data_IF_114272696540
#
_entry.id   IF_114272696540
#
_cell.length_a   1.000
_cell.length_b   1.000
_cell.length_c   1.000
_cell.angle_alpha   90.00
_cell.angle_beta   90.00
_cell.angle_gamma   90.00
#
_symmetry.space_group_name_H-M   'P 1'
#
loop_
_entity.id
_entity.type
_entity.pdbx_description
1 polymer ?
#
# COMPACT_ATOMS: atom_id res chain seq x y z
N UNK A 1 24.20 -40.32 40.64
CA UNK A 1 22.74 -39.91 39.85
C UNK A 1 23.52 -38.14 39.05
N UNK A 2 23.77 -38.38 37.78
CA UNK A 2 23.67 -37.79 36.85
C UNK A 2 23.05 -35.64 37.13
N UNK A 3 23.78 -34.76 36.71
CA UNK A 3 23.00 -33.46 36.95
C UNK A 3 21.49 -33.34 35.92
N UNK A 4 21.98 -34.40 34.69
CA UNK A 4 20.85 -34.56 33.55
C UNK A 4 19.37 -35.13 34.02
N UNK A 5 19.52 -36.45 34.82
CA UNK A 5 18.74 -36.83 35.48
C UNK A 5 17.66 -36.31 36.64
N UNK A 6 18.31 -35.49 37.65
CA UNK A 6 17.74 -34.49 38.26
C UNK A 6 17.25 -33.02 37.36
N UNK A 7 17.71 -32.92 36.47
CA UNK A 7 16.76 -32.25 35.71
C UNK A 7 15.68 -32.02 34.99
N UNK A 8 15.69 -33.38 34.16
CA UNK A 8 14.68 -34.36 33.60
C UNK A 8 13.60 -34.56 34.69
N UNK A 9 14.12 -34.70 35.66
CA UNK A 9 12.51 -35.06 36.81
C UNK A 9 12.06 -33.92 37.67
N UNK A 10 13.02 -33.10 37.65
CA UNK A 10 12.52 -31.13 37.95
C UNK A 10 11.25 -30.74 37.14
N UNK A 11 12.11 -30.67 35.67
CA UNK A 11 11.08 -30.66 34.22
C UNK A 11 9.61 -31.34 34.36
N UNK A 12 10.09 -32.75 34.34
CA UNK A 12 8.24 -33.39 34.45
C UNK A 12 7.58 -33.28 35.22
N UNK A 13 8.02 -32.78 36.81
CA UNK A 13 7.44 -32.38 37.85
C UNK A 13 6.50 -31.34 37.55
N UNK A 14 7.04 -30.07 36.79
CA UNK A 14 6.99 -28.82 36.84
C UNK A 14 5.86 -28.84 36.11
N UNK A 15 5.85 -29.58 34.92
CA UNK A 15 5.04 -30.07 33.81
C UNK A 15 3.57 -30.70 34.25
N UNK A 16 3.97 -31.56 35.17
CA UNK A 16 2.60 -31.98 35.80
C UNK A 16 1.75 -31.05 37.19
N UNK A 17 2.57 -30.27 37.10
CA UNK A 17 2.48 -28.69 38.17
C UNK A 17 1.52 -28.10 37.51
N UNK A 18 1.74 -27.33 36.51
CA UNK A 18 1.16 -26.67 35.99
C UNK A 18 0.24 -27.23 34.71
N UNK A 19 -0.35 -28.87 34.36
CA UNK A 19 -0.96 -29.21 34.26
C UNK A 19 -2.45 -29.34 34.85
N UNK A 20 -1.86 -28.96 36.81
CA UNK A 20 -2.85 -29.60 37.65
C UNK A 20 -3.29 -28.00 37.78
N UNK A 21 -2.87 -27.18 37.99
CA UNK A 21 -2.83 -25.91 38.53
C UNK A 21 -3.37 -25.28 37.01
N UNK A 22 -5.01 -25.44 37.05
CA UNK A 22 -6.28 -24.71 36.02
C UNK A 22 -5.94 -22.93 36.01
N UNK A 23 -5.47 -22.44 36.90
CA UNK A 23 -5.25 -21.16 37.19
C UNK A 23 -4.08 -20.52 36.65
N UNK A 24 -3.18 -21.06 36.32
CA UNK A 24 -1.55 -20.89 35.90
C UNK A 24 -2.32 -21.22 34.33
N UNK A 25 -2.73 -22.73 34.11
CA UNK A 25 -2.67 -23.10 32.34
C UNK A 25 -3.62 -22.44 31.89
N UNK A 26 -4.82 -21.68 32.52
CA UNK A 26 -5.65 -20.69 31.96
C UNK A 26 -4.83 -18.95 31.45
N UNK A 27 -4.26 -18.76 32.28
CA UNK A 27 -3.23 -17.47 31.62
C UNK A 27 -2.36 -18.12 31.29
N UNK A 28 -1.67 -18.96 30.57
CA UNK A 28 -0.77 -19.28 29.89
C UNK A 28 -1.28 -19.64 28.66
N UNK A 29 -2.44 -19.82 28.37
CA UNK A 29 -3.20 -20.46 27.32
C UNK A 29 -4.18 -19.47 26.57
N UNK A 30 -4.84 -18.32 27.71
CA UNK A 30 -5.52 -17.14 27.39
C UNK A 30 -4.65 -15.56 27.14
N UNK A 31 -3.54 -15.48 27.78
CA UNK A 31 -2.76 -14.94 27.76
C UNK A 31 -2.16 -14.64 25.75
N UNK A 32 -1.36 -15.64 25.22
CA UNK A 32 -1.51 -15.80 23.57
C UNK A 32 -2.85 -15.70 23.07
N UNK A 33 -4.09 -16.42 23.56
CA UNK A 33 -4.85 -16.10 22.73
C UNK A 33 -5.55 -14.73 22.70
N UNK A 34 -5.44 -14.21 23.94
CA UNK A 34 -5.65 -12.43 23.90
C UNK A 34 -4.96 -11.93 22.89
N UNK A 35 -3.52 -12.19 23.04
CA UNK A 35 -2.75 -11.20 21.98
C UNK A 35 -2.99 -11.30 20.91
N UNK A 36 -3.06 -12.46 20.39
CA UNK A 36 -3.53 -13.25 18.44
C UNK A 36 -4.84 -12.50 18.72
N UNK A 37 -5.86 -11.93 19.40
CA UNK A 37 -6.97 -10.99 19.10
C UNK A 37 -7.01 -9.60 19.42
N UNK A 38 -6.10 -9.50 19.85
CA UNK A 38 -5.03 -7.87 20.24
C UNK A 38 -4.70 -8.00 18.71
N UNK A 39 -3.72 -8.91 18.36
CA UNK A 39 -3.01 -8.54 16.68
C UNK A 39 -4.30 -8.75 15.57
N UNK A 40 -5.51 -9.84 15.75
CA UNK A 40 -5.99 -9.62 14.93
C UNK A 40 -6.75 -8.26 14.35
N UNK A 41 -6.92 -7.54 15.73
CA UNK A 41 -7.56 -6.00 15.60
C UNK A 41 -6.86 -4.81 15.14
N UNK A 42 -5.72 -4.70 15.96
CA UNK A 42 -4.53 -4.00 15.74
C UNK A 42 -4.31 -3.88 14.81
N UNK A 43 -3.09 -4.96 13.77
CA UNK A 43 -2.93 -4.86 12.82
C UNK A 43 -3.84 -5.00 11.69
N UNK A 44 -3.87 -3.50 10.92
CA UNK A 44 -4.68 -3.56 9.75
C UNK A 44 -3.76 -3.64 8.49
N UNK A 45 -3.28 -3.99 7.93
CA UNK A 45 -2.98 -4.17 6.62
C UNK A 45 -3.74 -3.32 5.45
N UNK A 46 -4.99 -2.97 5.98
CA UNK A 46 -5.66 -2.46 5.04
C UNK A 46 -5.03 -0.66 4.44
N UNK A 47 -4.10 -0.67 2.98
CA UNK A 47 -4.08 0.53 3.18
C UNK A 47 -4.43 1.01 2.06
N UNK A 48 -5.73 2.19 2.51
CA UNK A 48 -6.63 2.69 1.81
C UNK A 48 -6.21 3.74 2.23
N UNK A 49 -6.89 4.98 1.14
CA UNK A 49 -6.77 6.33 1.97
C UNK A 49 -5.31 6.62 2.17
N UNK A 50 -4.29 6.30 1.64
CA UNK A 50 -3.15 6.81 2.12
C UNK A 50 -2.60 8.81 2.06
N UNK A 51 -2.55 9.32 2.75
CA UNK A 51 -2.43 10.52 2.44
C UNK A 51 -1.28 11.30 1.77
N UNK A 52 -1.99 11.82 0.33
CA UNK A 52 -1.12 12.18 -0.82
C UNK A 52 -0.69 13.19 -0.86
N UNK A 53 0.06 14.19 -1.37
CA UNK A 53 0.35 15.38 -1.53
C UNK A 53 1.12 15.34 -3.15
N UNK A 54 -0.19 16.68 -4.18
CA UNK A 54 0.41 16.62 -5.07
C UNK A 54 1.12 18.18 -5.40
N UNK A 55 2.11 18.36 -6.36
CA UNK A 55 3.39 19.36 -6.69
C UNK A 55 3.36 19.32 -8.36
N UNK A 56 2.07 20.35 -8.81
CA UNK A 56 2.02 20.36 -10.03
C UNK A 56 3.16 21.97 -10.95
N UNK A 57 4.45 21.21 -11.01
CA UNK A 57 5.24 22.28 -11.52
C UNK A 57 5.07 22.83 -13.30
N UNK A 58 4.44 21.41 -13.88
CA UNK A 58 3.87 22.12 -15.26
C UNK A 58 2.88 23.00 -15.62
N UNK A 59 1.93 22.74 -14.65
CA UNK A 59 0.36 23.97 -14.40
C UNK A 59 -0.70 23.77 -15.57
N UNK A 60 -0.09 22.43 -16.26
CA UNK A 60 -1.15 22.42 -17.69
C UNK A 60 -2.31 21.76 -17.65
N UNK A 61 -3.29 21.64 -18.51
CA UNK A 61 -4.50 21.17 -18.44
C UNK A 61 -4.30 19.29 -18.66
N UNK A 62 -2.97 18.95 -19.19
CA UNK A 62 -2.67 17.68 -19.32
C UNK A 62 -1.94 17.31 -17.58
N UNK A 63 -1.30 18.27 -17.01
CA UNK A 63 -0.84 17.58 -15.45
C UNK A 63 -1.69 17.67 -14.71
N UNK A 64 -2.88 18.48 -14.72
CA UNK A 64 -3.91 18.45 -14.00
C UNK A 64 -5.18 16.91 -14.42
N UNK A 65 -5.07 16.95 -15.30
CA UNK A 65 -6.16 15.80 -15.64
C UNK A 65 -5.40 14.42 -14.68
N UNK A 66 -3.46 14.44 -15.20
CA UNK A 66 -2.76 13.20 -14.51
C UNK A 66 -3.62 13.24 -12.90
N UNK A 67 -3.39 14.11 -12.32
CA UNK A 67 -3.47 14.76 -11.01
C UNK A 67 -4.96 14.30 -10.77
N UNK A 68 -5.72 14.44 -11.47
CA UNK A 68 -7.08 14.36 -10.80
C UNK A 68 -7.06 12.43 -11.31
N UNK A 69 -6.22 11.81 -11.72
CA UNK A 69 -6.36 10.24 -11.71
C UNK A 69 -5.84 9.86 -10.30
N UNK A 70 -5.22 10.20 -9.46
CA UNK A 70 -4.92 9.94 -8.08
C UNK A 70 -5.51 10.56 -7.33
N UNK A 71 -6.85 11.53 -7.47
CA UNK A 71 -7.61 12.26 -6.71
C UNK A 71 -9.06 10.82 -6.75
N UNK A 72 -9.28 10.29 -7.99
CA UNK A 72 -10.32 9.35 -8.28
C UNK A 72 -9.86 8.36 -7.82
N UNK A 73 -8.55 7.68 -7.43
CA UNK A 73 -8.27 6.50 -6.71
C UNK A 73 -8.74 5.86 -5.24
N UNK A 74 -9.20 5.25 -5.24
CA UNK A 74 -10.12 4.80 -3.46
C UNK A 74 -8.56 4.44 -2.68
N UNK A 75 -7.08 4.18 -3.12
CA UNK A 75 -5.91 4.41 -2.76
C UNK A 75 -5.46 5.59 -2.37
N UNK A 76 -5.49 6.75 -2.88
CA UNK A 76 -4.72 8.19 -2.85
C UNK A 76 -5.50 8.91 -2.22
N UNK A 77 -5.85 9.21 -0.67
CA UNK A 77 -6.32 10.37 -0.53
C UNK A 77 -5.34 11.77 -0.81
N UNK A 78 -5.55 12.35 -1.24
CA UNK A 78 -4.84 13.98 -1.98
C UNK A 78 -5.35 14.90 -0.68
N UNK A 79 -4.39 15.18 0.06
CA UNK A 79 -4.65 16.05 1.08
C UNK A 79 -4.18 17.38 0.72
N UNK A 80 -3.59 17.99 0.12
CA UNK A 80 -3.19 19.27 -0.23
C UNK A 80 -2.10 19.12 -1.57
N UNK A 81 -2.05 20.21 -1.85
CA UNK A 81 -0.96 20.46 -3.06
C UNK A 81 0.48 21.40 -2.58
N UNK A 82 1.31 20.90 -2.52
CA UNK A 82 2.51 21.52 -2.38
C UNK A 82 3.31 22.47 -3.50
N UNK A 83 4.09 23.39 -3.10
CA UNK A 83 4.64 24.26 -4.01
C UNK A 83 6.03 23.85 -4.71
N UNK A 84 6.78 22.74 -3.98
CA UNK A 84 7.82 22.53 -4.27
C UNK A 84 8.19 21.50 -3.70
N UNK A 85 9.64 20.81 -3.64
CA UNK A 85 10.21 19.27 -3.28
C UNK A 85 10.95 19.64 -1.84
N UNK A 86 11.18 20.78 -2.11
CA UNK A 86 11.59 21.23 -0.28
C UNK A 86 10.24 21.03 0.54
N UNK A 87 9.08 21.45 0.09
CA UNK A 87 7.98 20.67 1.37
C UNK A 87 8.49 18.90 1.19
N UNK A 88 8.54 18.40 0.41
CA UNK A 88 8.05 17.03 0.58
C UNK A 88 8.76 16.57 1.60
N UNK A 89 10.44 16.76 1.99
CA UNK A 89 10.86 16.52 3.41
C UNK A 89 9.57 16.81 4.77
N UNK A 90 9.51 18.33 4.49
CA UNK A 90 8.24 18.48 5.97
C UNK A 90 7.32 18.32 5.87
N UNK A 91 6.63 17.83 5.01
CA UNK A 91 5.43 17.03 4.74
C UNK A 91 5.16 15.41 4.97
N UNK A 92 6.30 14.95 4.70
CA UNK A 92 7.06 13.63 5.39
C UNK A 92 7.10 13.82 7.19
N UNK A 93 7.87 14.67 7.40
CA UNK A 93 8.60 14.57 8.80
C UNK A 93 7.39 15.24 9.64
N UNK A 94 5.98 15.85 9.02
CA UNK A 94 4.99 16.31 10.13
C UNK A 94 3.78 15.13 10.01
N UNK A 95 4.06 14.14 9.08
CA UNK A 95 3.19 13.26 8.94
C UNK A 95 1.79 13.55 7.72
N UNK A 96 1.97 14.98 7.46
CA UNK A 96 0.43 15.39 6.91
C UNK A 96 0.42 14.96 5.56
N UNK A 97 1.93 14.02 5.08
CA UNK A 97 1.39 13.17 3.85
C UNK A 97 2.51 12.00 4.06
N UNK A 98 2.22 10.71 3.18
CA UNK A 98 3.02 9.64 3.37
C UNK A 98 3.54 9.38 1.62
N UNK A 99 2.92 9.70 0.92
CA UNK A 99 3.57 9.77 -0.68
C UNK A 99 3.29 11.83 -1.35
N UNK A 100 4.54 11.67 -1.49
CA UNK A 100 4.21 13.29 -2.64
C UNK A 100 4.29 12.41 -4.15
N UNK A 101 3.14 13.13 -5.41
CA UNK A 101 3.15 13.20 -6.54
C UNK A 101 3.75 14.65 -7.05
N UNK A 102 5.32 14.05 -7.75
CA UNK A 102 5.30 15.30 -8.85
C UNK A 102 5.43 15.46 -10.00
N UNK A 103 4.49 16.26 -10.68
CA UNK A 103 4.40 16.32 -12.21
C UNK A 103 5.34 17.36 -12.49
N UNK A 104 6.81 17.20 -12.96
CA UNK A 104 7.98 18.10 -13.61
C UNK A 104 7.46 18.87 -14.63
N UNK A 105 7.95 20.51 -14.99
CA UNK A 105 7.63 21.19 -15.75
C UNK A 105 7.95 20.54 -17.02
N UNK A 106 7.26 20.79 -18.38
CA UNK A 106 7.36 19.93 -19.67
C UNK A 106 6.97 18.89 -19.98
N UNK A 107 5.55 18.41 -18.75
CA UNK A 107 4.97 17.24 -18.75
C UNK A 107 3.60 16.97 -19.83
N UNK A 108 3.11 18.18 -19.74
CA UNK A 108 2.18 18.16 -20.70
C UNK A 108 2.80 18.36 -22.35
N UNK A 109 3.82 18.94 -22.55
CA UNK A 109 4.60 19.32 -23.67
C UNK A 109 5.05 18.02 -24.16
N UNK A 110 5.64 17.21 -23.52
CA UNK A 110 6.25 15.67 -24.16
C UNK A 110 5.11 14.98 -24.47
N UNK A 111 3.93 14.89 -23.72
CA UNK A 111 2.65 14.47 -23.86
C UNK A 111 2.16 14.98 -25.23
N UNK A 112 1.95 15.74 -25.42
CA UNK A 112 1.59 16.43 -26.96
C UNK A 112 2.66 15.96 -28.02
N UNK A 113 3.85 16.21 -27.98
CA UNK A 113 5.00 15.65 -28.68
C UNK A 113 4.98 14.55 -29.17
N UNK A 114 4.16 13.52 -28.30
CA UNK A 114 4.30 11.88 -28.15
C UNK A 114 5.89 11.30 -27.69
N UNK A 115 6.16 12.28 -27.06
CA UNK A 115 7.11 12.09 -26.22
C UNK A 115 7.42 11.71 -24.74
N UNK A 116 8.16 10.71 -24.44
CA UNK A 116 8.42 10.04 -22.84
C UNK A 116 8.12 11.27 -21.56
N UNK A 117 6.60 11.51 -21.18
CA UNK A 117 6.71 12.24 -19.75
C UNK A 117 7.40 11.18 -18.75
N UNK A 118 7.93 12.16 -17.98
CA UNK A 118 8.09 11.43 -16.53
C UNK A 118 7.44 12.22 -15.48
N UNK A 119 7.67 11.43 -14.45
CA UNK A 119 6.74 11.99 -13.17
C UNK A 119 7.70 11.37 -12.23
N UNK A 120 7.57 12.12 -10.63
CA UNK A 120 8.06 11.32 -10.10
C UNK A 120 7.45 11.10 -8.51
N UNK A 121 7.16 10.15 -7.95
CA UNK A 121 6.19 9.40 -7.04
C UNK A 121 7.36 9.03 -5.51
N UNK A 122 7.42 9.96 -4.56
CA UNK A 122 7.92 9.92 -3.40
C UNK A 122 7.06 8.89 -2.31
N UNK A 123 7.96 8.22 -1.22
CA UNK A 123 7.05 7.68 -0.86
C UNK A 123 7.58 7.52 0.83
N UNK A 124 7.22 7.86 2.09
CA UNK A 124 7.73 7.70 3.35
C UNK A 124 8.14 5.82 3.75
N UNK A 125 9.45 5.52 3.37
CA UNK A 125 10.36 4.41 3.89
C UNK A 125 10.03 3.60 5.38
N UNK A 126 9.47 5.30 6.19
CA UNK A 126 10.10 4.34 7.80
C UNK A 126 8.90 3.07 8.10
N UNK A 127 7.51 3.19 7.22
CA UNK A 127 7.06 1.90 6.83
C UNK A 127 7.26 1.36 6.08
N UNK A 128 7.59 -0.05 5.30
CA UNK A 128 8.06 -0.38 4.48
C UNK A 128 6.89 -1.43 3.82
N UNK A 129 6.36 -1.66 4.61
CA UNK A 129 4.77 -2.58 3.72
C UNK A 129 4.28 -1.70 3.39
N UNK A 130 3.64 -0.14 4.26
CA UNK A 130 3.40 0.53 3.12
C UNK A 130 3.74 1.48 2.11
N UNK A 131 5.10 1.64 1.82
CA UNK A 131 5.75 2.10 0.99
C UNK A 131 5.93 1.12 -0.35
N UNK A 132 6.18 -0.14 -0.04
CA UNK A 132 5.81 -0.92 -1.06
C UNK A 132 4.62 -1.22 -1.58
N UNK A 133 3.35 -0.98 -1.10
CA UNK A 133 2.04 -1.13 -1.71
C UNK A 133 1.75 -0.23 -2.41
N UNK A 134 2.43 0.68 -1.57
CA UNK A 134 1.72 2.45 -2.50
C UNK A 134 2.77 2.48 -3.71
N UNK A 135 4.09 2.25 -3.81
CA UNK A 135 4.92 1.97 -4.80
C UNK A 135 3.99 0.97 -6.16
N UNK A 136 3.54 -0.32 -5.46
CA UNK A 136 2.82 -0.55 -6.73
C UNK A 136 1.35 0.04 -7.53
N UNK A 137 0.70 0.52 -6.55
CA UNK A 137 -0.65 1.36 -6.79
C UNK A 137 -0.21 2.56 -7.55
N UNK A 138 1.04 3.01 -7.09
CA UNK A 138 2.00 4.47 -8.17
C UNK A 138 2.27 4.10 -9.62
N UNK A 139 2.54 2.87 -9.40
CA UNK A 139 3.53 1.92 -11.05
C UNK A 139 1.81 1.85 -11.75
N UNK A 140 0.64 1.21 -11.02
CA UNK A 140 -0.63 0.84 -12.15
C UNK A 140 -1.27 1.49 -12.64
N UNK A 141 -1.49 2.73 -11.78
CA UNK A 141 -1.98 4.05 -11.83
C UNK A 141 -1.36 4.49 -12.87
N UNK A 142 0.05 4.62 -12.80
CA UNK A 142 0.73 5.78 -13.81
C UNK A 142 0.45 4.93 -15.33
N UNK A 143 0.55 3.34 -15.48
CA UNK A 143 0.52 2.79 -16.40
C UNK A 143 -1.14 2.94 -17.17
N UNK A 144 -2.16 2.87 -16.43
CA UNK A 144 -3.19 2.57 -16.55
C UNK A 144 -3.27 4.06 -17.65
N UNK A 145 -3.31 5.03 -16.22
CA UNK A 145 -2.80 6.43 -17.20
C UNK A 145 -2.39 7.21 -18.88
N UNK A 146 -0.83 6.14 -18.65
CA UNK A 146 -0.14 6.18 -19.87
C UNK A 146 -1.02 5.50 -20.67
N UNK A 147 -1.39 4.22 -20.59
CA UNK A 147 -1.87 3.54 -21.89
C UNK A 147 -3.78 4.83 -22.49
N UNK A 148 -4.10 5.36 -21.45
CA UNK A 148 -5.73 6.34 -22.07
C UNK A 148 -4.61 7.07 -22.88
N UNK A 149 -3.60 7.51 -22.31
CA UNK A 149 -3.01 8.90 -23.12
C UNK A 149 -2.26 8.58 -24.77
N UNK A 150 -1.69 7.43 -24.85
CA UNK A 150 -1.31 6.79 -25.86
C UNK A 150 -2.64 6.60 -26.84
N UNK A 151 -4.01 6.03 -26.61
CA UNK A 151 -4.73 5.54 -27.21
C UNK A 151 -5.20 6.80 -27.52
N UNK A 152 -5.49 7.79 -26.97
CA UNK A 152 -5.98 9.39 -27.18
C UNK A 152 -5.13 10.00 -28.03
N UNK A 153 -3.67 10.07 -28.20
CA UNK A 153 -2.81 10.59 -28.80
C UNK A 153 -3.09 9.71 -30.22
N UNK A 154 -3.11 8.09 -30.55
CA UNK A 154 -3.57 7.84 -31.42
C UNK A 154 -4.28 7.96 -32.53
N UNK A 155 -5.56 7.86 -31.71
CA UNK A 155 -6.92 8.34 -32.61
C UNK A 155 -6.64 10.12 -32.96
N UNK A 156 -6.18 10.52 -32.09
CA UNK A 156 -5.85 12.35 -32.49
C UNK A 156 -4.73 12.00 -34.07
N UNK A 157 -4.02 11.19 -34.27
CA UNK A 157 -3.57 11.08 -35.53
C UNK A 157 -4.12 9.84 -36.16
N UNK A 158 -5.42 9.21 -36.47
CA UNK A 158 -6.14 8.62 -37.10
C UNK A 158 -5.68 7.23 -36.96
N UNK A 159 -5.07 7.05 -36.34
CA UNK A 159 -4.93 5.22 -36.09
C UNK A 159 -5.56 4.72 -35.05
N UNK A 160 -6.31 3.96 -35.30
CA UNK A 160 -6.71 2.21 -34.46
C UNK A 160 -6.87 1.93 -34.00
N UNK A 161 -5.77 2.21 -32.49
CA UNK A 161 -5.47 1.14 -32.01
C UNK A 161 -6.20 0.54 -31.04
N UNK A 162 -7.40 0.58 -31.23
CA UNK A 162 -8.28 -0.32 -30.39
C UNK A 162 -8.73 -1.34 -31.10
N UNK A 163 -8.71 -1.60 -32.36
CA UNK A 163 -8.62 -2.69 -33.13
C UNK A 163 -7.58 -3.91 -32.82
N UNK A 164 -6.74 -3.28 -32.01
CA UNK A 164 -5.56 -4.46 -31.37
C UNK A 164 -6.66 -4.94 -30.41
N UNK A 165 -7.06 -6.36 -30.11
CA UNK A 165 -7.63 -6.84 -29.24
C UNK A 165 -6.49 -6.50 -27.56
N UNK A 166 -8.56 -5.75 -26.73
CA UNK A 166 -8.23 -5.75 -25.63
C UNK A 166 -7.97 -7.10 -24.19
N UNK A 167 -7.20 -6.78 -23.75
CA UNK A 167 -7.33 -7.91 -22.52
C UNK A 167 -8.20 -7.47 -21.56
N UNK A 168 -9.32 -8.32 -21.34
CA UNK A 168 -9.90 -8.12 -20.09
C UNK A 168 -9.59 -9.03 -19.34
N UNK A 169 -8.84 -8.32 -17.85
CA UNK A 169 -8.54 -9.15 -16.68
C UNK A 169 -9.79 -9.68 -16.03
N UNK A 170 -10.10 -10.75 -16.03
CA UNK A 170 -11.27 -11.57 -14.98
C UNK A 170 -10.32 -11.74 -14.04
N UNK A 171 -10.09 -10.84 -13.18
CA UNK A 171 -9.88 -11.21 -11.57
C UNK A 171 -10.62 -11.56 -10.82
N UNK A 172 -10.43 -12.48 -9.99
CA UNK A 172 -11.53 -13.32 -9.38
C UNK A 172 -10.70 -13.71 -7.93
N UNK A 173 -11.26 -13.29 -6.35
CA UNK A 173 -10.42 -13.47 -5.67
C UNK A 173 -11.52 -14.42 -4.69
N UNK A 174 -10.76 -15.70 -4.69
CA UNK A 174 -11.67 -16.86 -4.08
C UNK A 174 -12.05 -17.31 -2.63
N UNK A 175 -10.91 -16.56 -2.01
CA UNK A 175 -11.67 -15.77 -0.43
C UNK A 175 -10.49 -14.23 -0.08
N UNK A 176 -12.22 -13.97 0.74
CA UNK A 176 -11.46 -12.49 0.93
C UNK A 176 -11.45 -11.20 0.17
N UNK A 177 -12.98 -11.35 -0.74
CA UNK A 177 -13.44 -10.42 -1.89
C UNK A 177 -13.46 -9.02 -1.18
N UNK A 178 -13.62 -8.79 0.00
CA UNK A 178 -13.55 -7.47 0.33
C UNK A 178 -12.31 -6.62 0.88
N UNK A 179 -11.25 -8.02 1.28
CA UNK A 179 -10.09 -7.56 1.06
C UNK A 179 -9.80 -6.86 2.61
N UNK A 180 -10.31 -7.35 3.41
CA UNK A 180 -10.52 -7.58 4.95
C UNK A 180 -9.49 -7.69 5.25
N UNK A 181 -8.18 -6.84 6.45
CA UNK A 181 -6.90 -7.62 7.06
C UNK A 181 -7.45 -8.67 8.11
N UNK A 182 -8.35 -8.56 8.79
CA UNK A 182 -9.05 -9.82 10.01
C UNK A 182 -9.37 -10.60 9.88
N UNK A 183 -9.55 -11.35 8.50
CA UNK A 183 -10.31 -12.12 8.00
C UNK A 183 -8.35 -12.77 7.62
N UNK A 184 -7.46 -12.37 7.18
CA UNK A 184 -6.02 -13.27 7.02
C UNK A 184 -5.37 -13.90 8.28
N UNK A 185 -5.92 -12.47 9.66
CA UNK A 185 -5.08 -13.04 10.77
C UNK A 185 -5.94 -13.79 11.39
N UNK A 186 -7.03 -14.35 11.31
CA UNK A 186 -7.40 -15.44 12.41
C UNK A 186 -6.93 -16.85 11.35
N UNK A 187 -6.37 -17.69 12.37
CA UNK A 187 -6.21 -19.30 11.94
C UNK A 187 -7.31 -19.94 11.78
N UNK A 188 -7.95 -20.86 10.40
CA UNK A 188 -8.46 -21.60 10.37
C UNK A 188 -8.45 -23.01 11.56
#
# INVERSE_FOLDING_TARGET
>A
MSAATRIGALIVKEFRHLGRDRRTLAVVLALPVLQMILFAYAISFDVTNVSTVVIDQDRTPASAAYLRSYASSDFFRVVGTADGLADVDRVFDRNEARIAVVVPAGFGRSLAAGEQATVAVYLDGSEPTAARVGRGFAVALNQAYGQSVAVEWADAQGLDVTAAGQLEPRVRTWYNPERRSSDFLIPG
#
